data_IF_139684888736
#
_entry.id   IF_139684888736
#
_cell.length_a   1.000
_cell.length_b   1.000
_cell.length_c   1.000
_cell.angle_alpha   90.00
_cell.angle_beta   90.00
_cell.angle_gamma   90.00
#
_symmetry.space_group_name_H-M   'P 1'
#
loop_
_entity.id
_entity.type
_entity.pdbx_description
1 polymer ?
#
# COMPACT_ATOMS: atom_id res chain seq x y z
N UNK A 1 52.15 -0.01 13.36
CA UNK A 1 52.21 -0.01 11.54
C UNK A 1 51.65 -1.20 11.52
N UNK A 2 51.72 -2.08 12.42
CA UNK A 2 50.86 -3.65 12.56
C UNK A 2 49.55 -3.07 11.99
N UNK A 3 48.87 -1.84 12.33
CA UNK A 3 47.47 -2.20 12.00
C UNK A 3 47.01 -1.87 10.82
N UNK A 4 48.00 -1.18 9.73
CA UNK A 4 48.01 -0.49 9.10
C UNK A 4 47.96 -2.19 8.13
N UNK A 5 48.96 -3.17 8.18
CA UNK A 5 49.14 -4.06 7.23
C UNK A 5 48.15 -5.47 7.67
N UNK A 6 47.77 -5.12 8.81
CA UNK A 6 46.52 -5.63 9.22
C UNK A 6 44.87 -5.41 8.68
N UNK A 7 44.85 -4.73 8.16
CA UNK A 7 43.79 -3.90 7.79
C UNK A 7 44.17 -3.86 6.18
N UNK A 8 44.97 -3.93 5.41
CA UNK A 8 45.59 -3.92 4.26
C UNK A 8 45.17 -6.01 3.84
N UNK A 9 45.66 -6.57 4.95
CA UNK A 9 45.08 -8.07 4.73
C UNK A 9 44.07 -8.42 4.77
N UNK A 10 43.26 -7.87 5.55
CA UNK A 10 41.59 -7.83 5.98
C UNK A 10 40.92 -7.55 4.44
N UNK A 11 41.52 -6.31 4.06
CA UNK A 11 41.05 -6.18 2.82
C UNK A 11 41.11 -6.89 1.35
N UNK A 12 42.23 -7.56 1.58
CA UNK A 12 42.55 -8.14 0.53
C UNK A 12 41.85 -9.72 1.26
N UNK A 13 41.23 -9.88 1.89
CA UNK A 13 40.46 -11.07 2.20
C UNK A 13 38.84 -10.92 1.73
N UNK A 14 39.04 -11.62 0.17
CA UNK A 14 37.76 -11.91 -0.20
C UNK A 14 36.54 -12.16 0.42
N UNK A 15 36.59 -12.90 0.92
CA UNK A 15 35.47 -13.07 2.41
C UNK A 15 35.03 -11.90 2.90
N UNK A 16 35.61 -11.28 3.44
CA UNK A 16 35.33 -10.03 4.48
C UNK A 16 35.23 -8.95 3.74
N UNK A 17 35.32 -8.52 2.41
CA UNK A 17 35.17 -7.46 1.63
C UNK A 17 34.10 -7.68 1.11
N UNK A 18 33.22 -9.23 0.75
CA UNK A 18 32.00 -9.12 -0.01
C UNK A 18 30.81 -9.80 1.28
N UNK A 19 31.68 -9.66 2.76
CA UNK A 19 30.38 -9.70 3.65
C UNK A 19 30.12 -8.48 4.03
N UNK A 20 30.92 -7.50 4.01
CA UNK A 20 31.10 -6.33 4.18
C UNK A 20 30.14 -5.68 3.24
N UNK A 21 30.35 -5.77 2.10
CA UNK A 21 29.27 -5.15 1.37
C UNK A 21 28.12 -5.63 1.17
N UNK A 22 27.85 -7.13 1.00
CA UNK A 22 26.59 -7.28 1.37
C UNK A 22 25.69 -6.95 2.78
N UNK A 23 26.53 -6.66 3.53
CA UNK A 23 26.07 -5.97 5.23
C UNK A 23 25.45 -4.83 4.77
N UNK A 24 26.30 -3.85 4.05
CA UNK A 24 26.09 -2.40 3.62
C UNK A 24 24.90 -2.13 2.65
N UNK A 25 24.75 -3.10 1.73
CA UNK A 25 23.89 -2.91 0.71
C UNK A 25 22.51 -3.36 1.66
N UNK A 26 22.10 -4.84 2.66
CA UNK A 26 21.32 -4.57 3.53
C UNK A 26 20.53 -3.57 4.28
N UNK A 27 21.87 -3.21 4.50
CA UNK A 27 21.81 -1.68 5.43
C UNK A 27 20.97 -0.64 4.75
N UNK A 28 21.82 -0.40 3.65
CA UNK A 28 20.78 0.62 2.70
C UNK A 28 19.58 0.35 2.34
N UNK A 29 19.40 -0.98 1.87
CA UNK A 29 17.79 -1.41 1.28
C UNK A 29 16.96 -1.50 3.07
N UNK A 30 17.11 -1.87 3.82
CA UNK A 30 16.61 -1.42 5.01
C UNK A 30 15.90 -0.04 5.16
N UNK A 31 16.90 1.33 5.00
CA UNK A 31 16.94 2.31 5.34
C UNK A 31 16.26 2.92 4.54
N UNK A 32 16.21 2.60 3.29
CA UNK A 32 15.52 2.88 1.92
C UNK A 32 14.06 2.62 1.99
N UNK A 33 13.65 1.53 2.67
CA UNK A 33 12.61 0.83 2.58
C UNK A 33 11.84 1.45 3.93
N UNK A 34 12.54 1.87 5.09
CA UNK A 34 11.99 2.61 6.30
C UNK A 34 11.41 4.12 5.93
N UNK A 35 12.58 4.54 4.78
CA UNK A 35 12.19 6.14 4.59
C UNK A 35 10.87 6.07 3.89
N UNK A 36 10.59 5.17 2.40
CA UNK A 36 9.63 5.02 2.05
C UNK A 36 8.06 5.04 2.38
N UNK A 37 8.52 4.33 3.72
CA UNK A 37 7.53 3.61 4.56
C UNK A 37 6.80 4.94 5.37
N UNK A 38 7.96 5.58 6.17
CA UNK A 38 7.81 7.01 6.57
C UNK A 38 6.86 7.75 5.58
N UNK A 39 7.72 8.17 4.28
CA UNK A 39 7.14 9.22 3.36
C UNK A 39 5.29 8.84 2.77
N UNK A 40 5.20 7.69 2.32
CA UNK A 40 3.79 7.00 2.71
C UNK A 40 3.06 7.64 3.63
N UNK A 41 3.36 7.44 4.53
CA UNK A 41 2.40 7.25 6.05
C UNK A 41 2.53 8.94 6.38
N UNK A 42 3.76 9.87 5.70
CA UNK A 42 3.35 11.24 5.69
C UNK A 42 2.54 11.92 5.00
N UNK A 43 2.69 11.19 3.52
CA UNK A 43 1.64 11.68 2.43
C UNK A 43 0.08 11.22 2.97
N UNK A 44 -0.13 9.44 3.07
CA UNK A 44 -1.31 9.84 3.37
C UNK A 44 -2.07 10.33 4.70
N UNK A 45 -1.59 11.05 5.53
CA UNK A 45 -1.80 11.40 6.78
C UNK A 45 -1.69 13.27 6.12
N UNK A 46 -0.87 13.73 5.34
CA UNK A 46 -1.48 14.78 4.58
C UNK A 46 -2.70 14.99 3.98
N UNK A 47 -2.59 13.97 3.25
CA UNK A 47 -4.22 14.23 2.09
C UNK A 47 -5.31 14.11 2.88
N UNK A 48 -5.42 13.41 4.01
CA UNK A 48 -6.32 12.74 5.23
C UNK A 48 -6.64 14.23 5.59
N UNK A 49 -5.81 14.81 6.32
CA UNK A 49 -6.07 16.36 6.75
C UNK A 49 -6.37 17.33 5.99
N UNK A 50 -6.10 17.56 4.80
CA UNK A 50 -6.46 18.12 3.51
C UNK A 50 -7.89 18.16 3.33
N UNK A 51 -8.39 16.99 3.09
CA UNK A 51 -9.83 16.08 3.01
C UNK A 51 -10.25 16.88 4.16
N UNK A 52 -10.14 16.51 5.26
CA UNK A 52 -10.92 16.96 6.30
C UNK A 52 -11.00 18.51 7.09
N UNK A 53 -9.55 19.13 6.36
CA UNK A 53 -9.72 20.37 6.68
C UNK A 53 -11.01 20.70 5.31
N UNK A 54 -11.26 20.31 4.16
CA UNK A 54 -12.16 20.87 3.41
C UNK A 54 -13.77 20.57 3.70
N UNK A 55 -13.78 19.51 3.76
CA UNK A 55 -15.04 19.05 4.28
C UNK A 55 -15.39 20.08 5.95
N UNK A 56 -14.37 20.34 6.16
CA UNK A 56 -15.01 21.08 7.72
C UNK A 56 -15.62 22.45 7.48
N UNK A 57 -14.43 23.21 6.40
CA UNK A 57 -14.97 24.40 5.61
C UNK A 57 -16.30 24.26 4.70
N UNK A 58 -16.13 23.15 3.96
CA UNK A 58 -17.47 23.14 3.37
C UNK A 58 -18.67 22.95 4.53
N UNK A 59 -18.36 22.15 5.44
CA UNK A 59 -19.83 21.79 6.37
C UNK A 59 -19.90 23.58 6.94
N UNK A 60 -19.00 24.24 7.09
CA UNK A 60 -18.86 25.47 7.74
C UNK A 60 -20.07 26.49 7.04
N UNK A 61 -19.34 26.44 5.73
CA UNK A 61 -20.37 27.22 4.63
C UNK A 61 -21.59 27.04 4.33
N UNK A 62 -21.83 25.86 4.45
CA UNK A 62 -23.44 25.06 3.99
C UNK A 62 -24.18 25.70 5.44
N UNK A 63 -23.58 25.47 6.31
CA UNK A 63 -24.54 25.49 7.84
C UNK A 63 -24.79 27.57 7.43
N UNK A 64 -23.21 28.39 7.31
CA UNK A 64 -23.91 29.95 7.22
C UNK A 64 -24.84 29.94 5.97
N UNK A 65 -24.96 29.61 4.95
CA UNK A 65 -25.51 29.66 4.21
C UNK A 65 -27.19 29.18 4.42
N UNK A 66 -27.46 27.98 5.21
CA UNK A 66 -28.70 28.15 5.99
C UNK A 66 -29.07 28.61 6.67
N UNK A 67 -28.03 29.13 7.24
CA UNK A 67 -28.71 30.45 8.72
C UNK A 67 -29.55 31.85 8.00
N UNK A 68 -28.48 32.38 6.73
CA UNK A 68 -28.43 33.45 5.71
C UNK A 68 -29.87 32.87 4.61
N UNK A 69 -29.81 32.16 4.40
CA UNK A 69 -30.57 31.34 3.52
C UNK A 69 -32.02 32.40 3.49
N UNK A 70 -33.10 31.78 4.29
CA UNK A 70 -34.38 32.59 4.55
C UNK A 70 -34.59 34.13 5.11
N UNK A 71 -33.54 35.10 5.48
CA UNK A 71 -33.14 35.93 4.94
C UNK A 71 -32.90 37.24 3.90
N UNK A 72 -32.06 36.05 3.10
CA UNK A 72 -31.90 36.61 2.12
C UNK A 72 -32.76 36.19 0.78
N UNK A 73 -33.61 34.84 0.83
CA UNK A 73 -34.56 34.59 -0.02
C UNK A 73 -35.85 35.64 0.19
N UNK A 74 -36.10 35.87 1.64
CA UNK A 74 -37.14 37.40 2.04
C UNK A 74 -36.92 38.41 1.27
N UNK A 75 -35.54 39.16 1.00
CA UNK A 75 -34.81 39.78 0.80
C UNK A 75 -35.41 39.50 -1.36
N UNK A 76 -34.79 38.92 -1.75
CA UNK A 76 -34.87 38.19 -3.12
C UNK A 76 -36.53 38.40 -3.19
N UNK A 77 -37.48 38.00 -2.52
CA UNK A 77 -38.88 38.21 -2.39
C UNK A 77 -39.60 39.62 -2.43
N UNK A 78 -38.60 40.39 -1.59
CA UNK A 78 -39.46 41.91 -1.50
C UNK A 78 -38.66 43.08 -2.76
N UNK A 79 -37.68 42.10 -3.22
CA UNK A 79 -36.64 42.80 -4.59
C UNK A 79 -37.62 42.58 -5.96
N UNK A 80 -38.29 41.33 -6.08
CA UNK A 80 -38.98 40.47 -7.18
C UNK A 80 -40.42 41.14 -7.26
N UNK A 81 -40.81 41.97 -6.34
CA UNK A 81 -42.47 42.26 -6.13
C UNK A 81 -42.37 43.77 -5.18
N UNK A 82 -42.03 44.96 -5.74
CA UNK A 82 -41.49 46.00 -5.22
C UNK A 82 -43.08 46.48 -5.65
N UNK A 83 -43.75 47.14 -4.15
CA UNK A 83 -44.72 47.86 -4.46
C UNK A 83 -44.84 49.11 -4.98
N UNK A 84 -45.64 49.40 -5.95
CA UNK A 84 -45.50 50.52 -6.82
C UNK A 84 -44.29 50.79 -7.84
N UNK A 85 -43.39 50.42 -8.35
CA UNK A 85 -42.34 50.34 -9.19
C UNK A 85 -42.40 49.77 -10.26
N UNK A 86 -41.50 50.10 -11.47
CA UNK A 86 -41.51 49.04 -12.38
C UNK A 86 -40.73 47.54 -12.53
N UNK A 87 -41.03 46.85 -12.31
CA UNK A 87 -40.83 45.52 -12.08
C UNK A 87 -39.26 45.08 -12.64
N UNK A 88 -38.37 45.11 -11.49
CA UNK A 88 -37.06 44.62 -11.86
C UNK A 88 -36.34 43.21 -12.24
N UNK A 89 -35.57 43.11 -13.30
CA UNK A 89 -35.10 41.79 -13.73
C UNK A 89 -35.21 40.55 -13.05
N UNK A 90 -36.17 39.63 -12.88
CA UNK A 90 -36.54 38.10 -11.51
C UNK A 90 -34.99 37.63 -11.28
N UNK A 91 -34.71 37.86 -10.14
CA UNK A 91 -33.91 36.76 -9.54
C UNK A 91 -34.28 35.60 -9.50
N UNK A 92 -33.72 34.50 -10.00
CA UNK A 92 -34.49 32.89 -9.88
C UNK A 92 -33.81 33.05 -8.11
N UNK A 93 -35.01 32.48 -7.33
CA UNK A 93 -34.92 31.83 -6.13
C UNK A 93 -34.56 30.70 -6.13
N UNK A 94 -34.03 30.01 -6.89
CA UNK A 94 -34.62 28.46 -6.79
C UNK A 94 -32.48 28.40 -7.46
N UNK A 95 -31.90 27.86 -6.29
CA UNK A 95 -30.14 27.55 -6.91
C UNK A 95 -29.39 28.81 -6.94
N UNK A 96 -30.07 29.71 -6.12
CA UNK A 96 -29.12 31.00 -5.61
C UNK A 96 -27.86 30.83 -4.95
N UNK A 97 -27.77 29.76 -4.06
CA UNK A 97 -27.21 29.30 -3.16
C UNK A 97 -26.29 27.98 -3.70
N UNK A 98 -26.69 27.58 -5.17
CA UNK A 98 -26.13 26.10 -5.16
C UNK A 98 -24.32 27.26 -5.51
N UNK A 99 -23.32 26.82 -5.27
CA UNK A 99 -22.04 27.38 -5.70
C UNK A 99 -22.22 26.59 -6.45
N UNK A 100 -21.26 27.38 -7.77
CA UNK A 100 -21.41 26.31 -9.10
C UNK A 100 -19.43 25.74 -8.94
N UNK A 101 -19.26 25.44 -7.70
CA UNK A 101 -17.90 24.80 -7.49
C UNK A 101 -18.34 23.24 -8.18
N UNK A 102 -18.54 23.01 -9.48
CA UNK A 102 -18.11 21.88 -9.81
C UNK A 102 -16.82 22.04 -9.46
N UNK A 103 -16.47 21.43 -8.38
CA UNK A 103 -15.24 20.54 -8.35
C UNK A 103 -15.16 19.13 -9.53
N UNK A 104 -15.21 19.61 -10.72
CA UNK A 104 -15.47 18.89 -11.77
C UNK A 104 -15.09 17.13 -11.48
N UNK A 105 -16.03 16.19 -11.67
CA UNK A 105 -15.31 14.48 -10.93
C UNK A 105 -13.85 14.91 -11.93
N UNK A 106 -14.31 15.02 -13.05
CA UNK A 106 -12.94 15.10 -14.05
C UNK A 106 -11.63 15.62 -13.50
N UNK A 107 -11.33 16.60 -12.37
CA UNK A 107 -10.26 17.46 -12.22
C UNK A 107 -9.58 16.52 -11.15
N UNK A 108 -10.82 15.64 -10.37
CA UNK A 108 -10.50 15.03 -9.20
C UNK A 108 -9.47 13.20 -9.69
N UNK A 109 -10.43 13.14 -11.01
CA UNK A 109 -10.04 11.70 -11.61
C UNK A 109 -8.62 11.64 -12.50
N UNK A 110 -8.37 13.14 -13.07
CA UNK A 110 -7.25 13.26 -13.99
C UNK A 110 -5.87 13.52 -12.69
N UNK A 111 -6.51 14.27 -11.16
CA UNK A 111 -4.95 13.86 -10.00
C UNK A 111 -5.09 12.44 -9.72
N UNK A 112 -5.80 11.57 -9.67
CA UNK A 112 -5.62 10.51 -9.84
C UNK A 112 -5.02 9.45 -10.25
N UNK A 113 -5.12 10.15 -11.65
CA UNK A 113 -4.53 9.26 -12.98
C UNK A 113 -3.04 9.60 -12.94
N UNK A 114 -2.43 11.02 -12.39
CA UNK A 114 -1.41 11.53 -12.73
C UNK A 114 -0.33 10.75 -11.15
N UNK A 115 -1.24 10.83 -10.34
CA UNK A 115 -0.49 10.10 -8.82
C UNK A 115 -0.46 8.65 -9.25
N UNK A 116 -1.56 8.05 -9.85
CA UNK A 116 -1.07 6.52 -10.29
C UNK A 116 -0.10 6.21 -11.05
N UNK A 117 0.47 6.89 -12.15
CA UNK A 117 1.78 6.95 -13.41
C UNK A 117 2.56 7.61 -12.35
N UNK A 118 2.51 8.15 -11.39
CA UNK A 118 3.95 8.71 -10.47
C UNK A 118 4.73 6.95 -9.28
N UNK A 119 2.83 6.51 -9.04
CA UNK A 119 3.21 5.60 -8.31
C UNK A 119 4.07 3.92 -9.03
N UNK A 120 3.45 4.26 -10.30
CA UNK A 120 3.91 3.24 -11.18
C UNK A 120 5.62 3.63 -11.38
N UNK A 121 5.73 4.44 -11.77
CA UNK A 121 6.95 5.24 -12.01
C UNK A 121 8.21 4.47 -10.87
N UNK A 122 7.57 5.11 -9.64
CA UNK A 122 8.82 4.68 -8.29
C UNK A 122 8.79 3.15 -8.38
N UNK A 123 7.37 2.54 -8.01
CA UNK A 123 7.76 0.90 -8.41
C UNK A 123 8.37 0.49 -9.29
N UNK A 124 8.64 0.82 -10.68
CA UNK A 124 9.86 0.43 -11.53
C UNK A 124 11.09 0.76 -11.44
N UNK A 125 11.10 1.65 -11.19
CA UNK A 125 12.36 2.53 -10.73
C UNK A 125 13.00 1.00 -9.00
N UNK A 126 12.43 0.75 -8.43
CA UNK A 126 12.27 -0.10 -7.10
C UNK A 126 12.92 -1.09 -7.60
N UNK A 127 11.53 -1.68 -8.54
CA UNK A 127 12.00 -3.35 -9.21
C UNK A 127 13.40 -3.56 -9.80
N UNK A 128 13.39 -2.33 -10.41
CA UNK A 128 15.06 -2.15 -11.30
C UNK A 128 16.49 -2.14 -10.71
N UNK A 129 15.95 -1.44 -9.52
CA UNK A 129 17.45 -0.89 -8.60
C UNK A 129 17.46 -2.86 -7.50
N UNK A 130 16.20 -3.37 -7.31
CA UNK A 130 16.16 -4.50 -6.71
C UNK A 130 16.85 -5.18 -7.80
N UNK A 131 16.22 -5.40 -8.88
CA UNK A 131 17.40 -6.49 -9.56
C UNK A 131 18.66 -6.03 -9.99
N UNK A 132 18.78 -5.11 -10.47
CA UNK A 132 20.56 -4.94 -10.67
C UNK A 132 21.47 -5.26 -9.11
N UNK A 133 21.01 -4.80 -7.68
CA UNK A 133 21.29 -5.39 -6.64
C UNK A 133 21.38 -7.06 -6.29
N UNK A 134 20.67 -7.48 -7.22
CA UNK A 134 19.74 -9.02 -6.82
C UNK A 134 20.82 -9.60 -7.87
N UNK A 135 21.73 -9.28 -8.86
CA UNK A 135 22.35 -9.34 -10.28
C UNK A 135 23.69 -9.37 -9.56
N UNK A 136 24.06 -7.97 -8.90
CA UNK A 136 25.35 -7.76 -8.09
C UNK A 136 25.74 -9.36 -6.96
N UNK A 137 24.73 -9.39 -6.00
CA UNK A 137 24.49 -10.94 -4.73
C UNK A 137 25.07 -11.95 -5.90
N UNK A 138 24.31 -12.16 -7.24
CA UNK A 138 23.96 -13.47 -7.32
C UNK A 138 25.24 -13.14 -8.33
N UNK A 139 25.99 -12.69 -8.68
CA UNK A 139 27.50 -12.60 -9.11
C UNK A 139 28.24 -12.58 -8.30
N UNK A 140 28.18 -12.44 -7.02
CA UNK A 140 29.30 -12.40 -6.01
C UNK A 140 29.00 -13.68 -5.76
N UNK A 141 27.45 -14.72 -5.11
CA UNK A 141 27.71 -16.08 -5.24
C UNK A 141 27.96 -16.99 -6.16
N UNK A 142 27.86 -16.86 -8.01
CA UNK A 142 28.20 -17.89 -8.66
C UNK A 142 29.57 -17.43 -9.05
N UNK A 143 30.28 -16.63 -8.14
CA UNK A 143 32.19 -17.12 -7.89
C UNK A 143 32.24 -18.02 -7.61
N UNK A 144 33.02 -19.24 -8.76
CA UNK A 144 33.44 -20.34 -8.51
C UNK A 144 34.74 -20.58 -7.57
N UNK A 145 35.12 -19.62 -7.44
CA UNK A 145 36.12 -19.77 -5.91
C UNK A 145 35.71 -19.70 -4.44
N UNK A 146 34.06 -19.09 -4.70
CA UNK A 146 33.43 -19.60 -3.89
C UNK A 146 32.62 -20.61 -3.18
N UNK A 147 32.26 -21.15 -4.15
CA UNK A 147 31.47 -22.66 -4.41
C UNK A 147 32.42 -23.34 -3.37
N UNK A 148 34.08 -23.35 -4.22
CA UNK A 148 35.01 -24.79 -3.51
C UNK A 148 35.63 -24.18 -2.50
N UNK A 149 35.52 -23.17 -1.96
CA UNK A 149 35.88 -22.64 -0.52
C UNK A 149 34.87 -22.64 0.70
N UNK A 150 33.21 -22.67 0.38
CA UNK A 150 32.25 -23.15 1.21
C UNK A 150 31.60 -23.80 0.74
N UNK A 151 32.26 -24.97 0.50
CA UNK A 151 31.62 -26.65 0.34
C UNK A 151 31.87 -27.15 1.94
N UNK A 152 30.72 -27.73 2.30
CA UNK A 152 30.59 -28.22 4.04
C UNK A 152 32.01 -28.84 3.88
N UNK A 153 33.15 -28.50 5.01
CA UNK A 153 33.65 -29.21 5.12
C UNK A 153 33.55 -30.92 5.85
N UNK A 154 33.73 -31.80 4.83
CA UNK A 154 33.01 -32.96 5.03
C UNK A 154 32.94 -33.38 6.53
N UNK A 155 31.96 -33.66 7.34
CA UNK A 155 32.24 -34.21 8.78
C UNK A 155 33.33 -35.35 9.09
N UNK A 156 34.28 -35.00 9.37
CA UNK A 156 35.28 -35.30 10.06
C UNK A 156 34.72 -36.97 10.61
N UNK A 157 33.83 -36.58 11.03
CA UNK A 157 32.74 -38.05 12.05
C UNK A 157 31.71 -38.15 11.91
N UNK A 158 31.28 -39.45 11.19
CA UNK A 158 29.61 -39.76 10.27
C UNK A 158 28.98 -39.38 11.77
N UNK A 159 28.14 -38.05 11.34
CA UNK A 159 27.06 -37.73 12.46
C UNK A 159 25.76 -39.24 12.29
N UNK A 160 25.23 -39.13 13.30
CA UNK A 160 25.08 -40.48 13.41
C UNK A 160 22.99 -39.91 13.55
N UNK A 161 22.24 -40.87 13.19
CA UNK A 161 21.08 -40.17 13.07
C UNK A 161 19.99 -39.97 14.30
N UNK A 162 20.86 -39.95 15.45
CA UNK A 162 20.44 -38.96 16.75
C UNK A 162 20.92 -37.78 16.56
N UNK A 163 21.18 -36.87 15.93
CA UNK A 163 22.21 -35.74 15.83
C UNK A 163 21.50 -35.15 15.17
N UNK A 164 20.34 -34.47 15.74
CA UNK A 164 18.78 -33.47 14.88
C UNK A 164 17.49 -34.32 15.75
N UNK A 165 16.81 -33.38 15.61
CA UNK A 165 15.34 -33.56 15.94
C UNK A 165 15.12 -34.95 14.99
N UNK A 166 14.40 -36.32 15.03
CA UNK A 166 13.87 -36.81 13.87
C UNK A 166 13.03 -36.25 13.43
N UNK A 167 12.91 -36.43 12.08
CA UNK A 167 11.75 -36.62 11.01
C UNK A 167 10.43 -36.21 11.63
N UNK A 168 9.97 -37.26 12.41
CA UNK A 168 8.77 -37.68 13.33
C UNK A 168 8.71 -36.19 13.63
N UNK A 169 9.87 -35.87 14.75
CA UNK A 169 9.57 -34.60 15.62
C UNK A 169 9.28 -33.41 15.02
N UNK A 170 9.80 -33.07 13.88
CA UNK A 170 9.79 -32.24 12.65
C UNK A 170 8.23 -32.20 12.00
N UNK A 171 7.96 -33.21 11.57
CA UNK A 171 6.59 -33.37 11.30
C UNK A 171 5.62 -32.83 12.53
N UNK A 172 5.75 -33.42 13.65
CA UNK A 172 5.08 -32.90 14.91
C UNK A 172 5.32 -31.28 15.25
N UNK A 173 6.40 -30.68 15.16
CA UNK A 173 6.23 -29.42 15.28
C UNK A 173 5.15 -28.80 14.14
N UNK A 174 5.66 -29.26 12.86
CA UNK A 174 4.90 -28.28 11.83
C UNK A 174 3.03 -28.10 12.11
N UNK A 175 3.05 -29.81 12.37
CA UNK A 175 1.17 -30.07 12.70
C UNK A 175 1.18 -28.82 14.24
N UNK A 176 1.74 -28.69 14.93
CA UNK A 176 1.23 -27.88 16.31
C UNK A 176 1.11 -27.01 15.81
N UNK A 177 2.20 -26.26 14.99
CA UNK A 177 2.13 -24.60 13.87
C UNK A 177 1.24 -24.44 13.31
N UNK A 178 0.60 -25.29 12.81
CA UNK A 178 -0.62 -25.11 11.70
C UNK A 178 -2.00 -25.35 12.38
N UNK A 179 -1.69 -25.59 13.86
CA UNK A 179 -3.02 -26.43 14.56
C UNK A 179 -3.23 -24.78 15.39
N UNK A 180 -2.18 -24.16 15.48
CA UNK A 180 -2.28 -22.93 17.03
C UNK A 180 -2.73 -21.88 15.80
N UNK A 181 -3.35 -21.78 14.69
CA UNK A 181 -3.57 -20.88 13.89
C UNK A 181 -5.45 -21.09 14.11
N UNK A 182 -6.16 -21.65 14.43
CA UNK A 182 -7.65 -22.22 14.45
C UNK A 182 -8.49 -22.16 15.66
N UNK A 183 -7.59 -21.54 16.39
CA UNK A 183 -8.48 -21.81 18.27
C UNK A 183 -8.34 -19.99 18.40
N UNK A 184 -9.58 -19.84 18.14
CA UNK A 184 -10.34 -18.85 18.64
C UNK A 184 -11.10 -18.88 19.98
N UNK A 185 -10.85 -17.93 21.10
CA UNK A 185 -11.29 -18.08 22.23
C UNK A 185 -12.53 -17.50 22.29
N UNK A 186 -13.93 -18.31 22.18
CA UNK A 186 -15.36 -17.75 22.18
C UNK A 186 -15.38 -17.38 23.78
N UNK A 187 -14.91 -16.48 24.35
CA UNK A 187 -15.85 -16.37 25.62
C UNK A 187 -16.79 -15.44 25.86
N UNK A 188 -18.30 -15.92 26.28
CA UNK A 188 -19.52 -15.17 26.15
C UNK A 188 -19.70 -14.58 27.78
N UNK A 189 -19.90 -14.38 27.97
CA UNK A 189 -20.63 -13.41 29.50
C UNK A 189 -21.46 -12.42 28.98
N UNK A 190 -22.45 -12.94 29.59
CA UNK A 190 -23.77 -11.69 29.85
C UNK A 190 -23.32 -10.98 30.16
N UNK A 191 -24.06 -9.75 30.26
CA UNK A 191 -24.40 -8.56 31.01
C UNK A 191 -25.19 -8.21 30.59
N UNK A 192 -27.09 -8.20 31.39
CA UNK A 192 -28.33 -7.68 31.29
C UNK A 192 -27.91 -5.93 31.61
N UNK A 193 -28.70 -5.08 30.98
CA UNK A 193 -28.95 -3.65 31.06
C UNK A 193 -29.03 -2.75 30.44
N UNK A 194 -30.63 -2.81 30.58
CA UNK A 194 -31.71 -1.56 30.38
C UNK A 194 -31.72 -0.52 29.35
N UNK A 195 -33.02 -0.64 28.98
CA UNK A 195 -33.77 0.54 27.63
C UNK A 195 -33.45 1.73 27.79
N UNK A 196 -33.15 2.16 26.65
CA UNK A 196 -33.07 3.93 25.68
C UNK A 196 -33.41 4.02 24.85
N UNK A 197 -34.19 4.61 25.00
CA UNK A 197 -35.90 5.06 24.05
C UNK A 197 -34.96 6.36 23.56
N UNK A 198 -34.57 6.25 22.45
CA UNK A 198 -34.67 7.55 21.17
C UNK A 198 -34.89 7.02 19.72
N UNK A 199 -36.12 7.65 19.27
CA UNK A 199 -36.77 8.23 18.07
C UNK A 199 -35.85 8.60 16.80
N UNK A 200 -36.41 7.43 16.07
CA UNK A 200 -36.21 7.21 14.35
C UNK A 200 -35.81 8.47 13.21
N UNK A 201 -34.64 8.83 13.03
CA UNK A 201 -34.69 9.74 11.76
C UNK A 201 -33.58 9.15 10.69
N UNK A 202 -34.19 8.97 9.50
CA UNK A 202 -33.65 7.74 8.37
C UNK A 202 -32.42 8.09 7.62
N UNK A 203 -31.82 6.89 7.47
CA UNK A 203 -31.83 6.70 6.18
C UNK A 203 -30.69 7.52 5.15
N UNK A 204 -28.89 6.91 5.29
CA UNK A 204 -28.23 7.38 4.25
C UNK A 204 -27.14 6.25 4.21
N UNK A 205 -27.43 5.50 3.50
CA UNK A 205 -26.47 4.26 3.73
C UNK A 205 -24.83 4.38 3.56
N UNK A 206 -24.29 4.39 4.72
CA UNK A 206 -22.72 4.53 5.59
C UNK A 206 -22.70 3.19 4.56
N UNK A 207 -21.77 3.12 3.79
CA UNK A 207 -21.10 1.68 3.35
C UNK A 207 -19.96 1.53 5.20
N UNK A 208 -20.61 0.61 5.42
CA UNK A 208 -20.07 0.39 6.77
C UNK A 208 -18.61 0.32 6.44
N UNK A 209 -17.46 0.55 7.76
CA UNK A 209 -16.56 0.53 7.83
C UNK A 209 -15.93 -0.90 7.30
N UNK A 210 -16.59 -2.22 7.70
CA UNK A 210 -16.88 -3.20 7.50
C UNK A 210 -17.07 -3.55 6.11
N UNK A 211 -17.70 -3.54 5.02
CA UNK A 211 -17.93 -3.21 3.60
C UNK A 211 -17.05 -2.49 2.77
N UNK A 212 -16.47 -1.96 3.07
CA UNK A 212 -14.75 -1.01 2.90
C UNK A 212 -13.93 -2.05 2.95
N UNK A 213 -13.95 -2.46 4.35
CA UNK A 213 -12.48 -3.18 4.35
C UNK A 213 -12.50 -4.63 3.82
N UNK A 214 -13.58 -4.98 3.60
CA UNK A 214 -14.06 -5.85 2.53
C UNK A 214 -13.67 -6.11 1.33
N UNK A 215 -14.07 -4.76 0.78
CA UNK A 215 -13.35 -4.51 -0.69
C UNK A 215 -12.04 -3.89 -0.41
N UNK A 216 -11.32 -3.60 0.34
CA UNK A 216 -9.73 -3.42 0.50
C UNK A 216 -9.18 -4.74 0.10
N UNK A 217 -9.61 -5.81 0.95
CA UNK A 217 -9.07 -7.18 1.32
C UNK A 217 -9.34 -7.90 -0.38
N UNK A 218 -10.89 -7.60 -0.71
CA UNK A 218 -10.65 -8.46 -1.93
C UNK A 218 -9.95 -7.79 -3.40
N UNK A 219 -9.49 -5.94 -3.55
CA UNK A 219 -8.50 -5.64 -3.89
C UNK A 219 -7.03 -6.19 -3.88
N UNK A 220 -7.04 -6.44 -2.68
CA UNK A 220 -5.61 -6.75 -2.11
C UNK A 220 -5.14 -8.56 -2.38
N UNK A 221 -6.15 -9.09 -3.04
CA UNK A 221 -6.21 -10.53 -2.99
C UNK A 221 -6.28 -10.83 -4.86
N UNK A 222 -6.88 -10.07 -5.12
CA UNK A 222 -7.37 -9.16 -7.03
C UNK A 222 -5.82 -9.07 -7.45
N UNK A 223 -4.93 -8.37 -6.56
CA UNK A 223 -3.61 -7.87 -6.89
C UNK A 223 -2.60 -8.85 -7.07
N UNK A 224 -2.68 -9.73 -5.51
CA UNK A 224 -1.96 -10.67 -5.49
C UNK A 224 -2.00 -11.91 -6.80
N UNK A 225 -3.31 -11.89 -7.43
CA UNK A 225 -3.20 -13.09 -8.36
C UNK A 225 -3.11 -12.64 -9.92
N UNK A 226 -2.91 -11.26 -9.59
CA UNK A 226 -3.19 -10.22 -10.85
C UNK A 226 -1.11 -10.41 -11.25
N UNK A 227 -0.55 -10.48 -10.45
CA UNK A 227 1.18 -10.30 -10.52
C UNK A 227 1.45 -12.10 -10.61
N UNK A 228 0.78 -13.00 -10.74
CA UNK A 228 1.00 -14.56 -11.90
C UNK A 228 0.62 -14.45 -12.89
N UNK A 229 -0.40 -13.95 -13.48
CA UNK A 229 -1.06 -13.61 -15.10
C UNK A 229 -0.02 -12.84 -15.91
N UNK A 230 0.49 -12.05 -15.59
CA UNK A 230 1.41 -11.22 -16.43
C UNK A 230 2.92 -11.85 -16.98
N UNK A 231 3.20 -12.74 -16.18
CA UNK A 231 4.16 -13.74 -16.26
C UNK A 231 4.11 -14.73 -17.11
N UNK A 232 2.89 -14.90 -17.00
CA UNK A 232 2.14 -16.52 -17.40
C UNK A 232 2.49 -16.12 -19.31
N UNK A 233 1.31 -15.02 -19.77
CA UNK A 233 1.59 -14.79 -21.15
C UNK A 233 2.35 -13.82 -21.83
N UNK A 234 3.22 -13.66 -21.00
CA UNK A 234 4.66 -12.77 -21.76
C UNK A 234 5.24 -14.21 -22.10
N UNK A 235 5.44 -14.62 -21.22
CA UNK A 235 6.17 -16.37 -21.18
C UNK A 235 5.69 -17.24 -22.09
N UNK A 236 4.50 -17.27 -22.74
CA UNK A 236 4.13 -18.44 -23.42
C UNK A 236 3.73 -17.86 -24.46
N UNK A 237 4.05 -16.53 -25.10
CA UNK A 237 3.87 -15.65 -26.53
C UNK A 237 5.34 -15.14 -27.21
N UNK A 238 6.26 -15.12 -26.25
CA UNK A 238 7.70 -15.35 -26.61
C UNK A 238 8.43 -16.55 -27.15
N UNK A 239 7.56 -17.33 -26.74
CA UNK A 239 8.67 -18.64 -27.46
C UNK A 239 8.06 -19.67 -28.33
N UNK A 240 7.02 -19.14 -29.42
CA UNK A 240 6.17 -19.76 -30.31
C UNK A 240 6.66 -19.33 -32.05
N UNK A 241 7.69 -18.25 -32.12
CA UNK A 241 8.47 -17.96 -33.40
C UNK A 241 9.58 -17.83 -33.71
N UNK A 242 10.23 -18.88 -33.30
CA UNK A 242 11.81 -18.90 -33.77
C UNK A 242 12.10 -20.59 -33.14
N UNK A 243 11.35 -21.59 -34.35
CA UNK A 243 12.12 -22.38 -34.75
C UNK A 243 11.41 -23.34 -35.73
N UNK A 244 11.28 -23.00 -36.99
CA UNK A 244 11.28 -24.23 -38.46
C UNK A 244 11.25 -22.88 -39.41
N UNK A 245 13.03 -22.47 -39.58
CA UNK A 245 13.34 -22.79 -41.11
C UNK A 245 14.79 -22.69 -41.33
N UNK A 246 14.57 -24.22 -41.77
CA UNK A 246 16.04 -24.57 -42.15
C UNK A 246 16.86 -25.55 -41.37
N UNK A 247 16.15 -27.12 -42.19
CA UNK A 247 16.86 -27.91 -42.79
C UNK A 247 16.26 -29.71 -42.99
N UNK A 248 15.79 -29.60 -44.08
CA UNK A 248 16.19 -30.49 -45.40
C UNK A 248 14.90 -30.25 -46.87
#
# INVERSE_FOLDING_TARGET
MEDKVNLEKMKKDMYLTVHLNALAVKTRIRDHLHQCKFELERLKRSYRATINAEHKLHANTQQSIKWQEPGILKLVSMYNAPPYAIMPHIIPRDGIFLLDVGLDDDTMVNWCVEEEAQLMHERAVIQEWMLAEWGAIRGASNNAVWKKKVQCIPCTWPVGESWGPSDGALLQAACDQAQSSFRDEDDAESVEGEEGDCEEDLEYGEIGDKELMDAIEDIALVDEYRCVRIYYTVATNGVLEELDMVSS
#
